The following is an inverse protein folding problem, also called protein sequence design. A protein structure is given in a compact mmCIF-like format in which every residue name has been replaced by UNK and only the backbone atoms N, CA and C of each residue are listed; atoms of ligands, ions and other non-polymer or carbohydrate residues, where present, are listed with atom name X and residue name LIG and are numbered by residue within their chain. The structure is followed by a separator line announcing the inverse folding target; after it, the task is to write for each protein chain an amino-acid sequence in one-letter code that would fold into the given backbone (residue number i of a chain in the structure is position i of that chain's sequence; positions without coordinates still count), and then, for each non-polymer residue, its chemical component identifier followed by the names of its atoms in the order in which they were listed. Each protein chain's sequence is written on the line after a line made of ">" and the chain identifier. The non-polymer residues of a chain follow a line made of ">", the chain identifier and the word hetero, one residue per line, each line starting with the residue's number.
data_IF_950946753548
#
_entry.id   IF_950946753548
#
_cell.length_a   1.000
_cell.length_b   1.000
_cell.length_c   1.000
_cell.angle_alpha   90.00
_cell.angle_beta   90.00
_cell.angle_gamma   90.00
#
_symmetry.space_group_name_H-M   'P 1'
#
loop_
_entity.id
_entity.type
_entity.pdbx_description
1 polymer ?
#
# COMPACT_ATOMS: atom_id res chain seq x y z
N UNK A 1 -17.37 12.02 -3.29
CA UNK A 1 -16.28 13.25 -3.98
C UNK A 1 -15.28 12.14 -4.72
N UNK A 2 -15.12 12.78 -5.92
CA UNK A 2 -14.04 11.75 -7.08
C UNK A 2 -12.11 12.76 -6.83
N UNK A 3 -11.57 12.37 -7.05
CA UNK A 3 -10.21 13.00 -7.48
C UNK A 3 -9.58 12.08 -9.08
N UNK A 4 -9.40 12.93 -10.20
CA UNK A 4 -9.09 12.38 -11.14
C UNK A 4 -7.63 12.47 -11.14
N UNK A 5 -6.40 11.77 -11.26
CA UNK A 5 -4.72 11.72 -10.93
C UNK A 5 -4.32 10.99 -12.44
N UNK A 6 -3.34 11.04 -12.73
CA UNK A 6 -2.36 9.96 -13.54
C UNK A 6 -1.39 9.48 -13.01
N UNK A 7 -1.67 8.07 -12.96
CA UNK A 7 -0.59 6.81 -12.30
C UNK A 7 -0.19 5.90 -13.80
N UNK A 8 1.11 5.73 -13.25
CA UNK A 8 1.73 5.13 -14.88
C UNK A 8 0.85 5.82 -15.94
N UNK A 9 0.77 6.78 -16.49
CA UNK A 9 0.88 7.27 -17.31
C UNK A 9 -1.14 7.35 -18.17
N UNK A 10 -1.53 6.73 -17.35
CA UNK A 10 -3.22 6.64 -17.17
C UNK A 10 -4.11 7.31 -16.28
N UNK A 11 -5.28 8.40 -16.78
CA UNK A 11 -6.13 8.94 -16.38
C UNK A 11 -6.62 8.06 -15.35
N UNK A 12 -7.32 8.09 -14.38
CA UNK A 12 -7.96 7.38 -13.16
C UNK A 12 -8.97 8.18 -12.17
N UNK A 13 -10.19 8.26 -12.27
CA UNK A 13 -11.26 8.41 -11.08
C UNK A 13 -11.17 7.81 -10.09
N UNK A 14 -10.76 8.48 -9.09
CA UNK A 14 -10.54 7.70 -7.79
C UNK A 14 -11.68 8.26 -6.60
N UNK A 15 -12.34 7.48 -5.16
CA UNK A 15 -12.97 8.13 -4.34
C UNK A 15 -12.12 8.36 -3.55
N UNK A 16 -12.73 9.52 -3.23
CA UNK A 16 -11.83 10.18 -1.76
C UNK A 16 -12.82 8.97 -0.62
N UNK A 17 -11.33 8.96 0.37
CA UNK A 17 -11.16 8.07 1.39
C UNK A 17 -11.65 6.56 1.00
N UNK A 18 -10.85 6.08 0.03
CA UNK A 18 -10.93 4.40 -0.25
C UNK A 18 -9.31 4.03 -0.73
N UNK A 19 -9.58 3.23 -0.29
CA UNK A 19 -8.07 2.49 -0.67
C UNK A 19 -8.71 1.36 -2.28
N UNK A 20 -6.89 1.49 -2.86
CA UNK A 20 -7.15 0.80 -3.74
C UNK A 20 -5.83 -0.52 -3.98
N UNK A 21 -6.37 -1.43 -4.95
CA UNK A 21 -4.78 -1.94 -5.66
C UNK A 21 -5.02 -1.90 -6.98
N UNK A 22 -3.65 -1.77 -7.26
CA UNK A 22 -3.35 -1.82 -8.92
C UNK A 22 -2.43 -3.18 -8.77
N UNK A 23 -2.64 -3.71 -9.86
CA UNK A 23 -2.23 -5.63 -10.18
C UNK A 23 -1.34 -5.04 -11.35
N UNK A 24 0.24 -4.70 -10.95
CA UNK A 24 0.47 -4.65 -12.30
C UNK A 24 2.13 -4.57 -12.57
N UNK A 25 2.55 -5.19 -13.84
CA UNK A 25 3.75 -5.95 -14.11
C UNK A 25 4.74 -4.69 -14.79
N UNK A 26 4.28 -3.54 -15.49
CA UNK A 26 5.05 -2.84 -16.11
C UNK A 26 5.07 -1.49 -15.64
N UNK A 27 6.46 -1.83 -14.53
CA UNK A 27 7.04 -0.34 -13.55
C UNK A 27 8.34 0.06 -14.49
N UNK A 28 8.29 0.62 -15.83
CA UNK A 28 8.91 0.91 -16.65
C UNK A 28 9.56 1.85 -15.81
N UNK A 29 10.88 1.64 -15.31
CA UNK A 29 11.86 2.51 -14.87
C UNK A 29 12.11 4.54 -15.59
N UNK A 30 11.69 3.81 -16.48
CA UNK A 30 11.83 4.95 -17.64
C UNK A 30 10.54 6.09 -16.94
N UNK A 31 9.58 5.66 -16.69
CA UNK A 31 8.12 6.29 -15.94
C UNK A 31 8.70 7.61 -15.47
N UNK A 32 8.45 8.77 -14.98
CA UNK A 32 8.15 9.60 -14.26
C UNK A 32 6.94 9.57 -13.47
N UNK A 33 7.07 9.52 -11.98
CA UNK A 33 5.81 9.56 -11.18
C UNK A 33 5.59 11.33 -11.30
N UNK A 34 4.08 11.14 -11.26
CA UNK A 34 3.81 12.70 -11.29
C UNK A 34 4.48 13.69 -9.85
N UNK A 35 4.47 15.02 -10.30
CA UNK A 35 5.71 15.46 -9.35
C UNK A 35 4.51 16.53 -8.39
N UNK A 36 3.23 16.23 -8.35
CA UNK A 36 2.57 17.16 -7.57
C UNK A 36 2.43 16.53 -6.01
N UNK A 37 2.68 17.83 -5.46
CA UNK A 37 3.16 18.21 -4.10
C UNK A 37 2.15 16.90 -2.94
N UNK A 38 0.83 16.70 -3.60
CA UNK A 38 -0.15 15.57 -3.13
C UNK A 38 -0.59 14.48 -3.02
N UNK A 39 1.01 14.06 -3.66
CA UNK A 39 0.66 12.27 -3.84
C UNK A 39 2.77 12.24 -3.27
N UNK A 40 2.05 11.57 -2.68
CA UNK A 40 3.27 10.12 -1.67
C UNK A 40 3.40 9.34 -2.37
N UNK A 41 4.89 9.43 -2.91
CA UNK A 41 4.83 7.84 -3.78
C UNK A 41 6.18 7.05 -3.01
N UNK A 42 5.49 5.88 -2.19
CA UNK A 42 6.53 5.20 -1.13
C UNK A 42 7.03 3.50 -2.04
N UNK A 43 7.94 3.36 -1.91
CA UNK A 43 8.34 1.75 -1.71
C UNK A 43 8.24 1.20 -3.93
N UNK A 44 8.27 2.38 -4.54
CA UNK A 44 7.85 2.09 -5.79
C UNK A 44 9.35 1.76 -6.70
N UNK A 45 9.42 1.10 -7.37
CA UNK A 45 10.77 0.51 -8.55
C UNK A 45 10.94 1.82 -8.91
N UNK A 46 10.39 3.49 -9.15
CA UNK A 46 11.05 4.73 -10.27
C UNK A 46 12.08 5.21 -8.92
N UNK A 47 12.41 6.01 -9.65
CA UNK A 47 14.07 6.72 -9.25
C UNK A 47 13.69 7.69 -7.80
N UNK A 48 12.28 8.67 -8.29
CA UNK A 48 11.84 9.53 -7.68
C UNK A 48 10.55 8.93 -6.73
N UNK A 49 10.67 7.59 -6.38
CA UNK A 49 9.69 6.96 -5.42
C UNK A 49 10.31 6.87 -3.99
N UNK A 50 10.32 7.28 -2.94
CA UNK A 50 10.78 7.08 -1.48
C UNK A 50 11.19 5.63 -1.16
N UNK A 51 12.45 5.36 -0.52
CA UNK A 51 12.51 4.66 -0.35
C UNK A 51 12.64 3.53 1.32
N UNK A 52 11.30 2.54 1.82
CA UNK A 52 11.23 2.90 3.41
C UNK A 52 12.68 3.29 3.74
N UNK A 53 13.53 1.81 3.43
CA UNK A 53 14.49 2.31 4.62
C UNK A 53 15.15 3.66 4.34
N UNK A 54 15.57 4.42 3.28
CA UNK A 54 15.83 5.93 2.91
C UNK A 54 14.98 6.43 3.53
N UNK A 55 13.58 6.74 4.14
CA UNK A 55 12.91 7.15 5.42
C UNK A 55 12.93 7.29 6.39
N UNK A 56 13.55 6.15 6.73
CA UNK A 56 13.37 5.62 8.21
C UNK A 56 14.81 5.91 8.58
N UNK A 57 15.87 5.94 8.29
CA UNK A 57 17.46 6.15 8.33
C UNK A 57 17.17 7.74 8.53
N UNK A 58 16.07 8.58 8.16
CA UNK A 58 16.24 10.03 9.07
C UNK A 58 14.99 10.68 9.53
N UNK A 59 14.30 9.65 10.19
CA UNK A 59 13.23 9.71 11.15
C UNK A 59 13.54 9.47 12.77
N UNK A 60 12.94 9.85 13.47
CA UNK A 60 12.82 9.20 14.60
C UNK A 60 11.90 7.94 15.31
N UNK A 61 12.69 6.82 14.99
CA UNK A 61 11.69 5.95 15.26
C UNK A 61 10.96 4.96 16.43
N UNK A 62 11.30 6.14 17.61
CA UNK A 62 11.16 6.04 19.13
C UNK A 62 9.53 5.15 19.23
N UNK A 63 9.64 4.34 19.97
CA UNK A 63 8.64 3.37 20.39
C UNK A 63 7.52 4.19 20.52
N UNK A 64 8.00 5.98 21.38
CA UNK A 64 6.94 6.57 22.21
C UNK A 64 6.18 7.08 21.03
N UNK A 65 6.61 7.28 19.79
CA UNK A 65 6.33 8.53 18.91
C UNK A 65 5.38 7.21 17.81
N UNK A 66 5.60 6.23 17.74
CA UNK A 66 4.99 5.22 17.23
C UNK A 66 3.94 4.80 17.80
N UNK A 67 3.71 4.51 19.07
CA UNK A 67 2.66 4.03 20.14
C UNK A 67 1.40 5.11 19.90
N UNK A 68 1.88 6.82 19.91
CA UNK A 68 1.32 7.59 19.82
C UNK A 68 0.54 7.84 18.28
N UNK A 69 1.05 7.51 17.51
CA UNK A 69 0.41 7.31 16.05
C UNK A 69 -0.38 6.44 15.69
N UNK A 70 -0.03 4.98 16.56
CA UNK A 70 -0.75 3.82 16.70
C UNK A 70 -2.40 4.19 17.68
N UNK A 71 -2.20 5.26 18.34
CA UNK A 71 -3.55 4.96 19.24
C UNK A 71 -3.90 5.95 18.18
N UNK A 72 -3.44 7.12 17.45
CA UNK A 72 -4.45 8.29 17.13
C UNK A 72 -5.09 7.85 16.11
N UNK A 73 -4.50 6.75 14.79
CA UNK A 73 -5.56 6.06 13.95
C UNK A 73 -5.94 4.67 14.12
N UNK A 74 -5.86 4.36 15.71
CA UNK A 74 -6.72 3.94 15.64
C UNK A 74 -5.89 2.26 15.27
N UNK A 75 -4.75 1.26 15.07
CA UNK A 75 -4.23 0.39 14.81
C UNK A 75 -4.22 -0.40 15.16
N UNK A 76 -4.79 -1.99 14.94
CA UNK A 76 -4.98 -3.02 15.21
C UNK A 76 -3.93 -3.87 14.89
N UNK A 77 -3.18 -3.71 14.22
CA UNK A 77 -2.42 -5.68 13.57
C UNK A 77 -0.62 -4.76 13.90
N UNK A 78 -0.32 -3.74 14.30
CA UNK A 78 0.60 -3.28 14.03
C UNK A 78 1.24 -3.29 15.91
N UNK A 79 2.22 -4.30 15.53
CA UNK A 79 2.96 -4.00 17.06
C UNK A 79 4.26 -3.13 16.91
N UNK A 80 4.36 -2.51 18.34
CA UNK A 80 5.25 -1.28 18.49
C UNK A 80 6.96 -1.41 18.64
N UNK A 81 6.60 -3.14 18.83
CA UNK A 81 8.17 -3.59 19.68
C UNK A 81 8.65 -4.20 18.16
N UNK A 82 8.21 -4.30 16.87
CA UNK A 82 8.78 -4.86 15.97
C UNK A 82 8.83 -4.03 14.53
N UNK A 83 9.20 -2.86 14.86
CA UNK A 83 9.36 -1.60 13.98
C UNK A 83 10.49 -1.95 13.14
N UNK A 84 11.26 -2.62 13.33
CA UNK A 84 12.57 -3.54 12.39
C UNK A 84 11.73 -3.90 11.04
N UNK A 85 10.51 -4.42 11.05
CA UNK A 85 10.21 -5.00 10.57
C UNK A 85 9.78 -4.14 8.93
N UNK A 86 9.21 -4.74 7.85
CA UNK A 86 9.94 -3.63 6.59
C UNK A 86 7.80 -3.27 6.35
N UNK A 87 7.27 -4.57 6.81
CA UNK A 87 5.63 -3.84 7.39
C UNK A 87 5.20 -2.69 8.21
N UNK A 88 5.88 -2.98 9.50
CA UNK A 88 5.45 -1.79 10.52
C UNK A 88 6.35 -0.85 9.93
N UNK A 89 7.55 -0.38 9.34
CA UNK A 89 8.24 0.32 8.74
C UNK A 89 7.59 1.29 7.46
N UNK A 90 6.82 0.37 6.86
CA UNK A 90 5.89 0.73 5.78
C UNK A 90 4.53 1.57 5.89
N UNK A 91 3.66 0.86 7.11
CA UNK A 91 2.92 1.39 7.83
C UNK A 91 3.01 2.76 8.83
N UNK A 92 4.28 3.01 9.45
CA UNK A 92 4.96 3.93 10.05
C UNK A 92 5.00 5.17 8.99
N UNK A 93 5.50 5.09 8.16
CA UNK A 93 6.09 5.80 7.28
C UNK A 93 4.74 6.37 6.33
N UNK A 94 3.79 5.77 6.09
CA UNK A 94 1.89 5.87 5.94
C UNK A 94 1.49 7.07 6.90
N UNK A 95 1.40 6.07 8.10
CA UNK A 95 1.07 7.22 9.04
C UNK A 95 1.10 8.91 9.30
N UNK A 96 3.07 8.80 9.25
CA UNK A 96 3.70 9.72 9.51
C UNK A 96 3.32 10.96 8.71
N UNK A 97 3.10 10.80 7.51
CA UNK A 97 3.09 11.34 6.15
C UNK A 97 1.57 11.51 6.10
N UNK A 98 0.60 11.10 6.75
CA UNK A 98 -0.54 11.38 6.39
C UNK A 98 -1.69 12.65 6.01
N UNK A 99 -0.88 13.52 7.10
CA UNK A 99 -1.27 15.07 7.88
C UNK A 99 -0.96 15.57 5.72
N UNK A 100 0.53 15.20 5.39
CA UNK A 100 0.99 16.51 4.77
C UNK A 100 0.10 15.89 2.87
N UNK A 101 -0.40 14.57 2.85
CA UNK A 101 -0.50 14.48 1.51
C UNK A 101 -2.12 13.70 1.41
N UNK A 102 -2.86 13.92 0.15
CA UNK A 102 -3.88 13.13 -0.11
C UNK A 102 -4.04 11.89 -0.41
N UNK A 103 -3.43 11.96 -1.12
CA UNK A 103 -3.00 10.60 -1.78
C UNK A 103 -1.61 9.90 -1.51
N UNK A 104 -1.50 8.31 -1.31
CA UNK A 104 -0.68 7.73 -1.27
C UNK A 104 -0.58 6.65 -2.24
N UNK A 105 0.46 6.27 -2.87
CA UNK A 105 0.98 5.44 -4.21
C UNK A 105 2.40 4.39 -3.72
N UNK A 106 2.23 3.45 -2.98
CA UNK A 106 2.70 2.24 -1.99
C UNK A 106 3.07 1.13 -3.05
N UNK A 107 4.12 0.54 -3.27
CA UNK A 107 4.99 -0.56 -3.33
C UNK A 107 4.50 -1.59 -2.76
N UNK A 108 4.29 -2.90 -2.54
CA UNK A 108 4.47 -3.87 -2.15
C UNK A 108 5.52 -4.78 -1.70
N UNK A 109 6.66 -4.53 -2.86
CA UNK A 109 7.79 -5.15 -3.29
C UNK A 109 8.74 -5.13 -1.95
N UNK A 110 8.83 -6.67 -1.55
CA UNK A 110 9.70 -7.29 -0.71
C UNK A 110 8.42 -7.47 0.69
N UNK A 111 6.78 -6.96 0.57
CA UNK A 111 6.14 -7.46 0.94
C UNK A 111 5.39 -8.60 1.45
N UNK A 112 5.65 -9.26 2.31
CA UNK A 112 4.82 -10.73 2.55
C UNK A 112 2.85 -10.37 2.27
N UNK A 113 2.39 -11.76 1.34
CA UNK A 113 1.41 -11.88 1.11
C UNK A 113 -0.10 -11.80 2.58
N UNK A 114 0.51 -12.03 3.51
CA UNK A 114 -0.15 -11.85 4.56
C UNK A 114 -0.36 -10.77 5.19
N UNK A 115 1.47 -9.81 5.42
CA UNK A 115 1.11 -8.36 5.21
C UNK A 115 0.16 -7.53 4.21
N UNK A 116 -0.01 -7.64 3.13
CA UNK A 116 -0.40 -6.92 2.34
C UNK A 116 -2.25 -6.82 2.75
N UNK A 117 -2.74 -8.35 3.41
CA UNK A 117 -3.63 -8.13 4.08
C UNK A 117 -4.19 -7.25 5.08
N UNK A 118 -2.88 -6.80 5.86
CA UNK A 118 -3.15 -6.67 7.43
C UNK A 118 -2.92 -4.66 6.84
N UNK A 119 -1.88 -4.32 5.88
CA UNK A 119 -2.06 -3.13 5.43
C UNK A 119 -3.57 -2.98 4.66
N UNK A 120 -3.86 -3.92 4.01
CA UNK A 120 -5.32 -3.52 3.60
C UNK A 120 -6.65 -2.80 4.72
N UNK A 121 -6.52 -3.85 5.68
CA UNK A 121 -6.67 -3.75 7.09
C UNK A 121 -7.05 -2.41 7.72
N UNK A 122 -6.19 -2.19 7.87
CA UNK A 122 -5.19 -0.90 8.98
C UNK A 122 -5.84 0.39 7.74
N UNK A 123 -5.53 0.22 6.36
CA UNK A 123 -5.75 1.84 5.42
C UNK A 123 -7.47 1.85 5.13
N UNK A 124 -8.27 0.90 5.40
CA UNK A 124 -9.37 0.99 4.85
C UNK A 124 -10.33 2.06 5.57
N UNK A 125 -10.21 1.59 7.85
CA UNK A 125 -10.61 2.38 8.50
C UNK A 125 -9.91 4.01 8.20
N UNK A 126 -8.69 4.05 7.99
CA UNK A 126 -8.21 5.78 7.81
C UNK A 126 -8.28 6.08 6.85
N UNK A 127 -8.62 5.32 5.35
CA UNK A 127 -9.09 6.26 4.48
C UNK A 127 -10.02 6.76 4.78
N UNK A 128 -11.19 6.21 5.03
CA UNK A 128 -12.85 6.80 5.21
C UNK A 128 -12.45 7.86 6.14
N UNK A 129 -11.95 7.65 7.42
CA UNK A 129 -11.77 8.87 8.21
C UNK A 129 -11.00 9.84 7.95
N UNK A 130 -9.98 10.07 7.54
CA UNK A 130 -8.93 10.84 7.25
C UNK A 130 -9.08 11.77 5.61
N UNK A 131 -9.87 10.72 5.06
CA UNK A 131 -10.85 11.30 3.48
C UNK A 131 -9.49 11.42 2.83
N UNK A 132 -8.21 9.86 2.86
CA UNK A 132 -7.45 9.99 1.70
C UNK A 132 -7.45 8.81 1.00
N UNK A 133 -6.93 8.66 -0.51
CA UNK A 133 -6.89 7.95 -0.92
C UNK A 133 -5.42 7.28 -0.74
N UNK A 134 -5.42 6.01 -0.87
CA UNK A 134 -4.77 4.96 -1.02
C UNK A 134 -4.55 3.83 -1.76
N UNK A 135 -3.11 3.50 -2.43
CA UNK A 135 -3.54 2.72 -3.74
C UNK A 135 -1.86 2.02 -3.13
N UNK A 136 -2.34 0.40 -3.08
CA UNK A 136 -1.29 -0.37 -3.46
C UNK A 136 -1.13 -0.73 -5.10
N UNK A 137 0.18 -0.87 -4.73
CA UNK A 137 0.84 -1.50 -6.29
C UNK A 137 1.67 -2.71 -5.64
N UNK A 138 0.71 -3.39 -6.70
CA UNK A 138 1.47 -4.81 -6.49
C UNK A 138 2.09 -5.51 -7.83
N UNK A 139 3.69 -5.60 -7.47
CA UNK A 139 4.93 -6.07 -8.55
C UNK A 139 3.82 -7.27 -8.96
N UNK A 140 3.77 -7.88 -10.08
CA UNK A 140 2.86 -9.38 -10.71
C UNK A 140 3.83 -9.32 -11.75
N UNK A 141 3.92 -10.92 -11.73
CA UNK A 141 4.66 -11.58 -12.94
C UNK A 141 4.37 -11.22 -14.44
N UNK A 142 2.76 -11.40 -14.49
CA UNK A 142 2.18 -11.34 -15.18
C UNK A 142 1.49 -9.65 -15.14
N UNK A 143 1.27 -9.44 -17.03
CA UNK A 143 0.76 -8.28 -17.49
C UNK A 143 -0.55 -8.22 -17.61
N UNK A 144 -0.52 -7.95 -15.80
CA UNK A 144 -2.21 -7.66 -15.59
C UNK A 144 -2.49 -5.95 -15.52
N UNK A 145 -3.08 -4.88 -15.69
CA UNK A 145 -3.34 -3.39 -15.37
C UNK A 145 -4.70 -3.82 -14.90
N UNK A 146 -4.90 -3.91 -13.43
CA UNK A 146 -6.44 -3.96 -13.37
C UNK A 146 -6.26 -3.32 -11.80
N UNK A 147 -7.09 -2.03 -11.71
CA UNK A 147 -7.23 -1.11 -10.63
C UNK A 147 -8.44 -1.45 -10.16
N UNK A 148 -8.81 -2.81 -8.33
CA UNK A 148 -9.48 -2.68 -7.77
C UNK A 148 -10.01 -2.24 -6.60
N UNK A 149 -10.70 -1.15 -6.34
CA UNK A 149 -11.10 -0.63 -4.98
C UNK A 149 -11.41 -1.94 -3.99
N UNK A 150 -10.80 -1.62 -2.90
CA UNK A 150 -10.69 -2.45 -1.51
C UNK A 150 -12.13 -2.36 -0.21
N UNK A 151 -12.46 -3.29 -0.57
CA UNK A 151 -13.76 -3.07 0.47
C UNK A 151 -13.87 -4.26 1.65
N UNK A 152 -14.49 -3.88 2.52
CA UNK A 152 -14.66 -5.10 3.79
C UNK A 152 -15.44 -6.92 3.27
N UNK A 153 -16.12 -6.81 2.03
CA UNK A 153 -15.89 -8.05 1.47
C UNK A 153 -14.96 -8.83 1.00
N UNK A 154 -14.30 -7.73 0.00
CA UNK A 154 -13.14 -8.84 -0.56
C UNK A 154 -11.86 -8.80 0.75
N UNK A 155 -12.04 -8.18 1.46
CA UNK A 155 -10.86 -8.37 2.99
C UNK A 155 -11.59 -10.30 3.64
N UNK A 156 -12.53 -9.73 3.77
CA UNK A 156 -12.89 -11.05 4.09
C UNK A 156 -12.86 -12.33 3.50
N UNK A 157 -13.13 -12.28 1.96
CA UNK A 157 -12.55 -13.33 1.38
C UNK A 157 -11.38 -13.37 0.29
N UNK A 158 -10.39 -12.32 1.10
CA UNK A 158 -8.75 -11.94 0.54
C UNK A 158 -8.36 -12.61 -0.46
N UNK A 159 -8.24 -14.04 0.23
CA UNK A 159 -7.10 -15.41 -0.35
C UNK A 159 -7.36 -15.64 -1.72
N UNK A 160 -8.78 -15.86 -1.82
CA UNK A 160 -9.75 -16.14 -2.86
C UNK A 160 -9.68 -14.70 -3.91
N UNK A 161 -10.11 -13.74 -3.86
CA UNK A 161 -9.90 -12.36 -3.91
C UNK A 161 -8.71 -12.00 -4.95
N UNK A 162 -7.67 -12.15 -4.15
CA UNK A 162 -6.57 -11.59 -4.67
C UNK A 162 -5.92 -12.59 -5.24
N UNK A 163 -6.27 -13.56 -5.03
CA UNK A 163 -5.13 -14.95 -5.96
C UNK A 163 -5.92 -14.42 -7.81
N UNK A 164 -7.59 -14.73 -7.61
CA UNK A 164 -7.85 -15.27 -8.25
C UNK A 164 -7.48 -13.44 -9.37
N UNK A 165 -7.59 -12.52 -8.62
CA UNK A 165 -6.90 -11.13 -9.41
C UNK A 165 -5.72 -11.36 -9.96
N UNK A 166 -4.61 -12.35 -9.51
CA UNK A 166 -3.35 -12.79 -10.05
C UNK A 166 -3.49 -13.39 -11.07
N UNK A 167 -4.94 -13.69 -11.36
CA UNK A 167 -5.06 -14.66 -13.26
C UNK A 167 -4.20 -16.24 -12.91
N UNK A 168 -5.17 -17.24 -13.17
CA UNK A 168 -4.46 -18.49 -12.50
C UNK A 168 -3.27 -19.72 -13.87
N UNK A 169 -3.33 -20.35 -13.37
CA UNK A 169 -2.63 -21.66 -14.41
C UNK A 169 -1.12 -21.63 -14.21
N UNK A 170 -0.36 -22.47 -13.47
CA UNK A 170 0.01 -23.73 -13.36
C UNK A 170 0.73 -24.26 -11.91
N UNK A 171 0.85 -23.74 -10.55
CA UNK A 171 1.71 -24.17 -9.57
C UNK A 171 0.95 -23.90 -8.44
N UNK A 172 -0.52 -24.17 -8.28
CA UNK A 172 -0.94 -24.46 -6.66
C UNK A 172 0.08 -24.87 -6.19
N UNK A 173 0.56 -23.38 -5.27
CA UNK A 173 1.34 -23.73 -3.94
C UNK A 173 1.01 -24.72 -3.14
N UNK A 174 1.38 -25.87 -3.40
CA UNK A 174 1.08 -26.82 -2.77
C UNK A 174 1.85 -26.72 -0.96
N UNK A 175 1.02 -26.37 -0.47
CA UNK A 175 1.81 -26.93 1.47
C UNK A 175 1.36 -28.29 1.57
N UNK A 176 2.26 -29.34 1.06
CA UNK A 176 1.91 -30.64 2.13
C UNK A 176 2.71 -30.45 3.09
N UNK A 177 2.22 -30.24 4.25
CA UNK A 177 2.79 -30.64 5.32
C UNK A 177 2.35 -31.89 5.50
N UNK A 178 3.61 -33.20 5.59
CA UNK A 178 4.00 -34.39 5.75
C UNK A 178 2.89 -35.33 7.32
#
# INVERSE_FOLDING_TARGET
>A
MYKQITIFDKKVDLEVGSVYIIFNNYLSQNQKLDDSRKIFYINLPFQNSIKISKYIDHKDLSIDTYDKLIKKYNLEFIKPQEIIDVFNQLIYTIINEIENHDIFVIGTMGVSFESVKLILQELINIAEVQKKIFILVQDTSKNINILEKVNRLKLKDFENWYINNLGDNNNVFIFKQS
#
